data_IF_648233907233
#
_entry.id   IF_648233907233
#
_cell.length_a   1.000
_cell.length_b   1.000
_cell.length_c   1.000
_cell.angle_alpha   90.00
_cell.angle_beta   90.00
_cell.angle_gamma   90.00
#
_symmetry.space_group_name_H-M   'P 1'
#
loop_
_entity.id
_entity.type
_entity.pdbx_description
1 polymer ?
#
# COMPACT_ATOMS: atom_id res chain seq x y z
N UNK A 1 -7.38 -10.92 15.51
CA UNK A 1 -7.94 -10.75 14.20
C UNK A 1 -7.66 -11.84 12.91
N UNK A 2 -8.67 -11.72 12.14
CA UNK A 2 -8.27 -13.07 11.56
C UNK A 2 -7.92 -13.07 10.32
N UNK A 3 -7.69 -13.91 9.00
CA UNK A 3 -7.78 -13.04 7.73
C UNK A 3 -7.55 -12.16 7.43
N UNK A 4 -6.62 -11.99 6.85
CA UNK A 4 -6.53 -10.56 6.40
C UNK A 4 -5.55 -10.79 5.43
N UNK A 5 -5.52 -9.69 4.13
CA UNK A 5 -4.42 -9.84 2.99
C UNK A 5 -4.36 -8.32 3.09
N UNK A 6 -2.86 -7.79 2.91
CA UNK A 6 -2.48 -6.68 2.44
C UNK A 6 -1.17 -7.02 1.65
N UNK A 7 -1.29 -6.27 0.20
CA UNK A 7 -0.48 -6.15 -0.29
C UNK A 7 0.09 -4.93 -1.15
N UNK A 8 1.06 -4.06 -1.11
CA UNK A 8 0.98 -3.30 -1.87
C UNK A 8 2.17 -3.33 -2.84
N UNK A 9 2.35 -2.73 -4.16
CA UNK A 9 3.63 -2.53 -4.58
C UNK A 9 3.85 -1.08 -5.52
N UNK A 10 4.88 -0.53 -5.18
CA UNK A 10 5.37 0.87 -5.97
C UNK A 10 6.26 0.90 -6.20
N UNK A 11 6.42 1.72 -7.59
CA UNK A 11 8.09 1.68 -8.44
C UNK A 11 7.58 1.91 -10.00
N UNK A 12 8.77 2.35 -10.10
CA UNK A 12 8.59 2.78 -11.53
C UNK A 12 10.29 2.67 -11.98
N UNK A 13 9.56 3.45 -13.24
CA UNK A 13 11.24 3.55 -14.43
C UNK A 13 12.06 4.04 -13.64
N UNK A 14 13.21 3.40 -13.20
CA UNK A 14 14.27 4.83 -12.49
C UNK A 14 14.36 5.08 -11.09
N UNK A 15 13.09 4.21 -10.46
CA UNK A 15 12.56 4.76 -9.07
C UNK A 15 12.65 3.50 -8.23
N UNK A 16 12.79 3.35 -7.18
CA UNK A 16 12.87 2.53 -5.95
C UNK A 16 11.71 1.32 -6.17
N UNK A 17 11.85 0.28 -6.09
CA UNK A 17 10.73 -0.48 -5.97
C UNK A 17 10.38 -1.30 -4.95
N UNK A 18 9.31 -1.53 -3.95
CA UNK A 18 9.30 -1.80 -3.01
C UNK A 18 7.42 -2.72 -3.56
N UNK A 19 7.70 -4.51 -2.84
CA UNK A 19 6.52 -4.71 -2.29
C UNK A 19 6.20 -5.16 -0.94
N UNK A 20 5.26 -4.80 -0.68
CA UNK A 20 4.88 -5.15 0.78
C UNK A 20 3.93 -6.29 1.06
N UNK A 21 3.98 -7.54 1.63
CA UNK A 21 2.69 -8.01 1.83
C UNK A 21 2.74 -9.08 3.27
N UNK A 22 1.74 -9.27 3.61
CA UNK A 22 1.55 -9.91 4.64
C UNK A 22 1.38 -11.80 4.52
N UNK A 23 1.86 -12.54 5.31
CA UNK A 23 1.83 -13.56 5.68
C UNK A 23 0.81 -14.13 7.14
N UNK A 24 -0.26 -14.26 7.25
CA UNK A 24 -0.85 -14.17 8.60
C UNK A 24 -0.08 -12.41 8.57
N UNK A 25 0.14 -12.50 10.29
CA UNK A 25 0.67 -11.56 10.98
C UNK A 25 1.92 -11.02 10.55
N UNK A 26 2.49 -11.60 10.39
CA UNK A 26 4.09 -11.42 9.55
C UNK A 26 4.08 -10.29 8.69
N UNK A 27 4.69 -9.40 8.19
CA UNK A 27 4.84 -8.61 7.24
C UNK A 27 6.11 -8.67 6.19
N UNK A 28 6.30 -8.55 5.29
CA UNK A 28 7.17 -9.13 4.29
C UNK A 28 7.66 -8.01 3.15
N UNK A 29 8.82 -7.38 3.13
CA UNK A 29 9.31 -6.44 2.20
C UNK A 29 10.06 -6.61 1.18
N UNK A 30 10.17 -6.23 0.46
CA UNK A 30 11.08 -6.43 -0.57
C UNK A 30 11.10 -5.03 -1.28
N UNK A 31 12.56 -4.33 -1.17
CA UNK A 31 13.15 -3.08 -1.37
C UNK A 31 14.28 -3.22 -2.13
N UNK A 32 13.88 -3.34 -3.71
CA UNK A 32 15.01 -3.51 -4.81
C UNK A 32 15.81 -5.16 -5.22
N UNK A 33 14.65 -5.54 -4.20
CA UNK A 33 15.17 -7.20 -4.12
C UNK A 33 15.61 -7.52 -3.09
N UNK A 34 15.65 -6.48 -2.07
CA UNK A 34 16.22 -7.16 -0.88
C UNK A 34 15.19 -7.49 0.37
N UNK A 35 15.19 -8.42 0.91
CA UNK A 35 14.17 -8.59 1.35
C UNK A 35 14.53 -8.60 2.65
N UNK A 36 12.87 -8.45 3.68
CA UNK A 36 13.25 -7.97 5.11
C UNK A 36 12.08 -8.44 5.88
N UNK A 37 12.08 -8.99 6.84
CA UNK A 37 10.57 -9.28 7.74
C UNK A 37 10.42 -9.02 9.39
N UNK A 38 9.40 -8.57 9.50
CA UNK A 38 9.28 -8.45 10.93
C UNK A 38 7.77 -8.98 11.03
N UNK A 39 7.78 -9.30 12.66
CA UNK A 39 6.79 -9.31 13.28
C UNK A 39 5.89 -8.46 13.74
N UNK A 40 4.16 -8.45 13.11
CA UNK A 40 3.55 -7.05 13.92
C UNK A 40 2.65 -7.48 14.82
N UNK A 41 2.36 -6.93 15.59
CA UNK A 41 1.53 -6.90 16.99
C UNK A 41 0.16 -6.79 16.49
N UNK A 42 -0.85 -7.61 17.04
CA UNK A 42 -2.16 -7.37 16.58
C UNK A 42 -2.46 -6.19 17.13
N UNK A 43 -2.02 -5.28 17.82
CA UNK A 43 -2.18 -3.75 18.38
C UNK A 43 -1.78 -3.04 16.95
N UNK A 44 -0.61 -3.38 16.08
CA UNK A 44 -0.01 -2.77 15.31
C UNK A 44 -1.14 -3.13 14.00
N UNK A 45 -1.63 -4.00 13.57
CA UNK A 45 -2.02 -4.27 12.47
C UNK A 45 -3.88 -3.56 12.43
N UNK A 46 -3.89 -3.07 14.09
CA UNK A 46 -5.16 -2.84 14.27
C UNK A 46 -4.80 -1.58 14.29
N UNK A 47 -4.16 -0.67 14.57
CA UNK A 47 -3.98 0.79 13.74
C UNK A 47 -3.71 0.90 12.82
N UNK A 48 -2.94 -0.12 11.64
CA UNK A 48 -3.27 -0.05 10.37
C UNK A 48 -4.29 0.04 9.57
N UNK A 49 -5.32 -1.03 10.11
CA UNK A 49 -6.26 -1.01 9.51
C UNK A 49 -7.50 0.28 9.83
N UNK A 50 -7.26 0.54 10.71
CA UNK A 50 -7.96 1.78 10.83
C UNK A 50 -7.91 3.09 10.22
N UNK A 51 -6.49 3.25 9.80
CA UNK A 51 -6.27 4.42 8.94
C UNK A 51 -7.15 3.68 7.74
N UNK A 52 -7.03 2.66 7.22
CA UNK A 52 -7.66 1.84 5.80
C UNK A 52 -8.97 2.46 5.89
N UNK A 53 -9.58 1.97 7.08
CA UNK A 53 -11.14 2.66 7.22
C UNK A 53 -11.48 3.99 6.95
N UNK A 54 -10.49 4.67 7.88
CA UNK A 54 -10.10 6.28 7.77
C UNK A 54 -10.67 7.11 6.53
N UNK A 55 -10.01 6.72 5.65
CA UNK A 55 -9.05 6.94 4.40
C UNK A 55 -10.34 6.49 3.24
N UNK A 56 -11.10 5.27 3.89
CA UNK A 56 -12.31 4.88 2.97
C UNK A 56 -11.72 4.20 1.83
N UNK A 57 -10.58 3.43 1.86
CA UNK A 57 -9.72 2.68 1.07
C UNK A 57 -10.78 1.96 -0.06
N UNK A 58 -11.74 1.48 1.21
CA UNK A 58 -12.51 -0.05 0.98
C UNK A 58 -13.70 0.40 -0.94
N UNK A 59 -13.48 2.09 -0.65
CA UNK A 59 -14.32 2.98 -1.56
C UNK A 59 -13.58 3.45 -2.79
N UNK A 60 -12.34 3.58 -3.03
CA UNK A 60 -11.60 3.95 -3.95
C UNK A 60 -12.32 2.90 -4.98
N UNK A 61 -11.90 4.10 -6.26
CA UNK A 61 -11.63 3.69 -7.91
C UNK A 61 -10.77 2.43 -8.24
N UNK A 62 -10.96 1.50 -9.08
CA UNK A 62 -10.20 0.26 -9.42
C UNK A 62 -8.87 0.69 -9.70
N UNK A 63 -9.41 1.51 -10.66
CA UNK A 63 -7.80 2.40 -11.73
C UNK A 63 -7.31 3.61 -11.57
N UNK A 64 -6.79 4.18 -11.49
CA UNK A 64 -6.02 5.31 -11.43
C UNK A 64 -4.78 5.50 -12.80
N UNK A 65 -5.24 6.05 -13.89
CA UNK A 65 -4.30 6.83 -14.82
C UNK A 65 -4.38 7.89 -14.78
N UNK A 66 -2.80 8.39 -15.49
CA UNK A 66 -2.23 9.78 -15.85
C UNK A 66 -1.80 9.12 -17.36
N UNK A 67 -1.93 9.58 -18.20
CA UNK A 67 -1.70 9.21 -19.75
C UNK A 67 -0.78 9.82 -20.11
N UNK A 68 -0.75 11.07 -19.69
CA UNK A 68 0.68 12.16 -20.16
C UNK A 68 1.63 12.04 -19.65
N UNK A 69 1.85 11.15 -18.31
CA UNK A 69 3.33 10.80 -18.44
C UNK A 69 4.10 9.62 -18.74
N UNK A 70 5.21 9.16 -19.22
CA UNK A 70 5.52 8.20 -19.95
C UNK A 70 6.42 7.43 -18.89
N UNK A 71 7.07 8.06 -17.69
CA UNK A 71 7.62 7.22 -16.63
C UNK A 71 7.29 7.86 -15.62
N UNK A 72 7.24 7.23 -14.71
CA UNK A 72 6.54 7.57 -13.16
C UNK A 72 6.11 6.59 -12.18
N UNK A 73 5.72 6.29 -11.23
CA UNK A 73 4.99 5.87 -10.13
C UNK A 73 4.11 4.65 -11.13
N UNK A 74 4.34 3.59 -10.90
CA UNK A 74 2.91 2.36 -10.37
C UNK A 74 3.14 1.85 -9.53
N UNK A 75 1.30 1.67 -9.27
CA UNK A 75 1.03 1.10 -7.64
C UNK A 75 0.21 -0.04 -7.32
N UNK A 76 0.04 -1.03 -6.93
CA UNK A 76 -0.93 -1.62 -6.83
C UNK A 76 -1.34 -1.76 -5.31
N UNK A 77 -2.58 -2.23 -4.55
CA UNK A 77 -3.06 -2.18 -3.56
C UNK A 77 -3.93 -3.55 -3.23
N UNK A 78 -3.80 -4.65 -3.03
CA UNK A 78 -4.78 -5.19 -2.35
C UNK A 78 -5.02 -5.09 -0.98
N UNK A 79 -6.32 -5.80 -0.59
CA UNK A 79 -6.76 -5.36 0.41
C UNK A 79 -7.79 -6.32 0.54
N UNK A 80 -7.78 -7.05 1.77
CA UNK A 80 -8.88 -7.68 2.10
C UNK A 80 -9.41 -8.19 3.84
N UNK A 81 -10.09 -8.15 4.29
CA UNK A 81 -10.07 -8.30 5.55
C UNK A 81 -12.02 -8.71 5.80
N UNK A 82 -11.72 -9.58 6.77
CA UNK A 82 -13.35 -10.37 7.18
C UNK A 82 -14.57 -9.18 6.85
N UNK A 83 -15.62 -9.01 6.52
CA UNK A 83 -16.63 -8.10 6.92
C UNK A 83 -16.54 -7.43 5.58
N UNK A 84 -15.58 -7.25 4.75
CA UNK A 84 -15.41 -6.10 3.83
C UNK A 84 -15.30 -7.04 2.29
N UNK A 85 -15.15 -6.31 0.95
CA UNK A 85 -15.04 -7.08 -0.32
C UNK A 85 -13.97 -6.58 -0.66
N UNK A 86 -13.20 -7.82 -0.86
CA UNK A 86 -11.87 -7.89 -1.38
C UNK A 86 -12.16 -6.59 -2.14
N UNK A 87 -10.50 -6.29 -2.19
CA UNK A 87 -10.22 -4.97 -3.26
C UNK A 87 -8.89 -4.98 -3.96
N UNK A 88 -8.78 -4.81 -5.09
CA UNK A 88 -7.27 -4.81 -5.92
C UNK A 88 -7.60 -3.37 -6.75
N UNK A 89 -6.30 -2.41 -6.41
CA UNK A 89 -6.74 -1.29 -6.79
C UNK A 89 -5.29 -0.82 -7.28
N UNK A 90 -4.93 0.19 -8.47
CA UNK A 90 -3.72 0.06 -9.37
C UNK A 90 -3.84 1.28 -9.84
N UNK A 91 -2.70 1.72 -9.44
CA UNK A 91 -2.66 2.98 -10.85
C UNK A 91 -0.81 3.26 -11.57
N UNK A 92 -1.38 4.21 -12.01
CA UNK A 92 -0.11 4.94 -13.26
C UNK A 92 0.13 6.36 -13.41
N UNK A 93 1.00 7.09 -12.37
CA UNK A 93 1.24 8.03 -12.29
C UNK A 93 -0.17 9.15 -12.21
N UNK A 94 -1.10 8.47 -11.15
CA UNK A 94 -2.84 8.97 -10.76
C UNK A 94 -3.20 8.61 -9.50
N UNK A 95 -3.37 8.94 -8.83
CA UNK A 95 -3.89 8.66 -7.35
C UNK A 95 -4.92 9.21 -6.81
N UNK A 96 -5.54 7.90 -6.09
CA UNK A 96 -7.07 8.89 -5.24
C UNK A 96 -6.51 9.71 -3.69
N UNK A 97 -7.50 10.54 -3.69
CA UNK A 97 -7.65 11.42 -2.73
C UNK A 97 -7.09 10.90 -1.23
N UNK A 98 -5.88 11.02 -0.10
CA UNK A 98 -5.59 10.55 0.87
C UNK A 98 -4.46 9.52 0.38
N UNK A 99 -3.97 9.14 -0.94
CA UNK A 99 -3.21 8.17 -0.70
C UNK A 99 -1.87 8.06 -0.24
N UNK A 100 -1.39 9.21 0.21
CA UNK A 100 -0.50 9.73 1.02
C UNK A 100 -0.32 9.57 2.30
N UNK A 101 -1.51 9.05 2.73
CA UNK A 101 -2.29 8.79 4.40
C UNK A 101 -2.06 7.21 4.15
N UNK A 102 -2.27 6.52 3.26
CA UNK A 102 -1.90 5.00 3.16
C UNK A 102 -0.41 4.88 3.01
N UNK A 103 0.57 5.70 2.42
CA UNK A 103 1.72 5.63 2.41
C UNK A 103 2.10 5.84 3.73
N UNK A 104 2.02 6.53 4.78
CA UNK A 104 2.09 6.90 5.93
C UNK A 104 2.20 5.62 7.06
N UNK A 105 0.82 5.11 6.91
CA UNK A 105 0.48 3.89 7.06
C UNK A 105 1.02 2.71 6.96
N UNK A 106 1.47 2.50 5.77
CA UNK A 106 2.69 1.42 5.64
C UNK A 106 3.64 1.79 6.01
N UNK A 107 3.99 3.21 5.92
CA UNK A 107 5.71 3.43 6.50
C UNK A 107 6.06 3.08 7.85
N UNK A 108 4.70 3.82 8.97
CA UNK A 108 4.78 2.60 10.33
C UNK A 108 4.93 1.66 10.79
N UNK A 109 4.00 0.78 9.30
CA UNK A 109 4.17 -0.29 9.90
C UNK A 109 5.68 -1.62 9.44
N UNK A 110 5.69 -1.39 8.27
CA UNK A 110 7.06 -1.58 7.36
C UNK A 110 8.48 -1.00 7.83
N UNK A 111 8.62 0.37 8.87
CA UNK A 111 9.79 0.91 9.13
C UNK A 111 10.10 1.06 7.32
N UNK A 112 9.16 1.63 6.16
CA UNK A 112 9.97 2.12 4.52
C UNK A 112 10.09 3.63 5.05
N UNK A 113 10.59 4.18 4.19
CA UNK A 113 10.54 6.16 3.60
C UNK A 113 9.48 6.21 2.34
N UNK A 114 8.35 5.60 2.43
CA UNK A 114 7.87 5.83 0.95
C UNK A 114 7.00 7.25 0.46
N UNK A 115 6.99 7.82 -0.78
CA UNK A 115 6.97 9.31 -0.28
C UNK A 115 6.01 9.27 -1.68
N UNK A 116 5.07 10.05 -1.67
CA UNK A 116 4.01 10.38 -2.75
C UNK A 116 4.46 11.67 -3.11
N UNK A 117 4.81 12.16 -3.83
CA UNK A 117 5.00 13.71 -4.57
C UNK A 117 3.92 14.40 -4.91
N UNK A 118 3.13 15.14 -4.29
CA UNK A 118 1.68 15.28 -4.46
C UNK A 118 2.36 16.78 -5.16
N UNK A 119 3.02 17.81 -5.58
CA UNK A 119 3.28 18.67 -6.01
C UNK A 119 2.96 18.84 -7.26
N UNK A 120 2.51 19.16 -7.87
CA UNK A 120 2.77 19.56 -8.24
C UNK A 120 1.29 19.92 -8.77
#
# INVERSE_FOLDING_TARGET
MKNFIISFEYGGFRADHYKIYNENMDLYINENGDEFSYKISEEEWSKFWIVIDEIDAWKWGRDYFDQGVLDGIQWELVIDREGKKRRRIFGSNDYPNNFSLLLDAINTLAGTDLVHDEED
#
